data_IF_252101105361
#
_entry.id   IF_252101105361
#
_cell.length_a   1.000
_cell.length_b   1.000
_cell.length_c   1.000
_cell.angle_alpha   90.00
_cell.angle_beta   90.00
_cell.angle_gamma   90.00
#
_symmetry.space_group_name_H-M   'P 1'
#
loop_
_entity.id
_entity.type
_entity.pdbx_description
1 polymer ?
#
# COMPACT_ATOMS: atom_id res chain seq x y z
N UNK A 1 3.26 83.83 56.03
CA UNK A 1 2.43 83.05 56.17
C UNK A 1 0.78 83.32 54.86
N UNK A 2 0.70 82.52 53.64
CA UNK A 2 -0.86 83.10 53.24
C UNK A 2 0.15 83.12 51.91
N UNK A 3 -0.44 83.18 50.61
CA UNK A 3 -1.56 82.36 50.18
C UNK A 3 -1.28 81.64 48.93
N UNK A 4 -1.61 80.67 48.20
CA UNK A 4 -1.69 79.65 47.17
C UNK A 4 -1.60 80.57 45.69
N UNK A 5 -0.76 79.53 44.86
CA UNK A 5 -0.76 78.93 43.93
C UNK A 5 -2.10 78.52 42.66
N UNK A 6 -1.93 78.78 41.56
CA UNK A 6 -2.85 78.26 40.47
C UNK A 6 -2.50 77.52 39.05
N UNK A 7 -3.04 76.73 38.85
CA UNK A 7 -2.77 76.72 37.44
C UNK A 7 -2.72 75.12 36.86
N UNK A 8 -3.70 74.40 36.98
CA UNK A 8 -3.01 72.88 37.14
C UNK A 8 -3.67 72.95 35.43
N UNK A 9 -2.71 71.71 35.11
CA UNK A 9 -2.04 71.41 33.78
C UNK A 9 -3.06 70.15 33.36
N UNK A 10 -3.53 69.75 31.85
CA UNK A 10 -4.41 69.38 31.21
C UNK A 10 -3.52 68.23 31.35
N UNK A 11 -4.31 66.78 31.72
CA UNK A 11 -3.32 65.84 31.51
C UNK A 11 -4.48 64.62 30.74
N UNK A 12 -3.95 64.63 29.41
CA UNK A 12 -4.49 63.76 27.87
C UNK A 12 -4.30 62.09 28.56
N UNK A 13 -5.82 61.34 28.90
CA UNK A 13 -5.67 59.97 29.21
C UNK A 13 -5.79 59.05 27.52
N UNK A 14 -4.88 58.49 27.52
CA UNK A 14 -5.19 57.84 26.10
C UNK A 14 -5.38 56.60 26.44
N UNK A 15 -6.84 56.13 26.55
CA UNK A 15 -7.12 54.66 26.63
C UNK A 15 -6.60 53.87 25.72
N UNK A 16 -5.28 52.52 25.90
CA UNK A 16 -4.91 51.95 24.91
C UNK A 16 -5.79 51.00 24.95
N UNK A 17 -6.92 50.56 23.93
CA UNK A 17 -7.45 49.35 23.67
C UNK A 17 -7.09 48.51 23.48
N UNK A 18 -6.48 47.23 24.36
CA UNK A 18 -5.73 46.50 24.03
C UNK A 18 -7.03 45.20 23.43
N UNK A 19 -7.22 45.27 22.06
CA UNK A 19 -7.72 44.16 21.34
C UNK A 19 -7.47 42.90 21.65
N UNK A 20 -7.99 42.00 22.18
CA UNK A 20 -7.68 40.64 22.11
C UNK A 20 -6.94 39.83 20.42
N UNK A 21 -5.99 39.30 20.27
CA UNK A 21 -5.47 38.97 19.29
C UNK A 21 -6.23 37.26 18.86
N UNK A 22 -6.88 37.61 17.97
CA UNK A 22 -7.16 36.24 17.70
C UNK A 22 -6.40 35.06 17.88
N UNK A 23 -6.41 34.49 19.21
CA UNK A 23 -5.15 32.86 19.04
C UNK A 23 -5.34 32.60 17.64
N UNK A 24 -3.83 32.45 17.15
CA UNK A 24 -3.68 31.82 15.89
C UNK A 24 -3.73 30.29 16.57
N UNK A 25 -4.56 29.55 16.25
CA UNK A 25 -4.22 28.11 16.63
C UNK A 25 -2.89 28.07 15.73
N UNK A 26 -2.04 27.26 16.62
CA UNK A 26 -0.86 26.49 15.70
C UNK A 26 -1.51 25.65 15.13
N UNK A 27 -1.94 25.90 13.58
CA UNK A 27 -2.00 24.45 12.66
C UNK A 27 -1.03 22.88 12.62
N UNK A 28 -1.39 22.73 14.22
CA UNK A 28 -0.69 21.03 13.87
C UNK A 28 -0.80 20.68 12.50
N UNK A 29 0.06 20.56 11.80
CA UNK A 29 0.18 19.51 10.62
C UNK A 29 -0.88 18.15 10.36
N UNK A 30 -1.29 18.25 9.19
CA UNK A 30 -2.26 16.66 9.03
C UNK A 30 -1.46 15.93 8.87
N UNK A 31 -1.47 14.90 10.13
CA UNK A 31 -0.92 13.80 9.97
C UNK A 31 -0.97 12.70 8.43
N UNK A 32 0.09 12.34 7.82
CA UNK A 32 -0.21 11.22 6.73
C UNK A 32 -0.85 9.90 7.41
N UNK A 33 -1.27 8.94 6.58
CA UNK A 33 -2.19 8.05 7.01
C UNK A 33 -1.25 6.76 7.75
N UNK A 34 0.13 6.94 7.00
CA UNK A 34 1.25 5.94 7.29
C UNK A 34 1.36 6.47 9.07
N UNK A 35 1.52 7.71 9.40
CA UNK A 35 1.87 8.34 10.86
C UNK A 35 0.63 8.14 11.83
N UNK A 36 -0.06 8.31 11.34
CA UNK A 36 -1.60 7.84 11.93
C UNK A 36 -1.35 6.23 12.45
N UNK A 37 -1.31 4.99 11.25
CA UNK A 37 -1.09 3.84 11.58
C UNK A 37 -0.02 3.00 12.22
N UNK A 38 0.93 4.08 12.04
CA UNK A 38 2.01 3.74 13.36
C UNK A 38 1.67 3.63 14.69
N UNK A 39 1.04 4.78 14.97
CA UNK A 39 0.24 4.90 16.18
C UNK A 39 -1.16 4.14 16.16
N UNK A 40 -1.18 2.40 15.28
CA UNK A 40 -2.59 2.34 16.05
C UNK A 40 -2.07 0.84 16.45
N UNK A 41 -2.78 0.91 18.12
CA UNK A 41 -2.59 0.12 19.07
C UNK A 41 -1.38 0.71 19.80
N UNK A 42 -0.73 1.76 19.80
CA UNK A 42 0.23 2.48 20.39
C UNK A 42 0.09 3.91 20.81
N UNK A 43 -0.80 4.50 21.83
CA UNK A 43 -0.98 5.57 22.08
C UNK A 43 -2.60 5.74 21.61
N UNK A 44 -3.21 4.98 21.06
CA UNK A 44 -4.89 5.16 20.68
C UNK A 44 -5.41 4.39 21.38
N UNK A 45 -6.29 4.68 21.99
CA UNK A 45 -7.35 3.46 22.60
C UNK A 45 -8.32 2.93 21.82
N UNK A 46 -8.81 3.32 20.32
CA UNK A 46 -9.37 2.42 19.39
C UNK A 46 -8.36 2.41 18.44
N UNK A 47 -8.36 1.33 17.40
CA UNK A 47 -7.84 1.16 16.13
C UNK A 47 -8.61 0.50 16.00
N UNK A 48 -9.49 0.57 14.64
CA UNK A 48 -10.59 -0.82 13.93
C UNK A 48 -10.41 -0.05 12.54
N UNK A 49 -10.57 -0.92 12.26
CA UNK A 49 -10.44 -1.30 10.48
C UNK A 49 -11.56 -1.44 9.93
N UNK A 50 -12.40 -0.71 8.91
CA UNK A 50 -14.56 -0.63 8.57
C UNK A 50 -13.27 -1.06 7.42
N UNK A 51 -13.81 -2.40 6.78
CA UNK A 51 -13.77 -2.73 5.26
C UNK A 51 -14.85 -1.85 4.43
N UNK A 52 -14.63 -1.19 2.95
CA UNK A 52 -15.86 -1.02 2.47
C UNK A 52 -15.92 -1.36 1.05
N UNK A 53 -16.97 -2.46 1.37
CA UNK A 53 -17.69 -3.48 0.31
C UNK A 53 -17.24 -4.32 0.05
N UNK A 54 -17.02 -4.82 -1.11
CA UNK A 54 -16.63 -6.41 -1.43
C UNK A 54 -15.16 -6.47 -1.48
N UNK A 55 -14.31 -7.76 -1.48
CA UNK A 55 -12.91 -7.50 -2.22
C UNK A 55 -13.05 -7.53 -3.80
N UNK A 56 -12.10 -6.60 -4.44
CA UNK A 56 -12.23 -7.02 -6.14
C UNK A 56 -10.99 -7.98 -6.26
N UNK A 57 -11.23 -8.71 -7.52
CA UNK A 57 -10.30 -9.47 -7.52
C UNK A 57 -9.90 -9.15 -8.86
N UNK A 58 -7.78 -9.47 -9.21
CA UNK A 58 -7.45 -9.42 -10.70
C UNK A 58 -6.53 -10.41 -10.77
N UNK A 59 -5.83 -10.30 -12.20
CA UNK A 59 -4.70 -11.29 -12.35
C UNK A 59 -3.47 -10.31 -12.50
N UNK A 60 -2.71 -10.44 -12.04
CA UNK A 60 -1.21 -9.91 -11.90
C UNK A 60 0.11 -10.89 -12.34
N UNK A 61 -0.37 -10.46 -14.12
CA UNK A 61 0.42 -11.04 -14.87
C UNK A 61 1.21 -11.02 -15.62
N UNK A 62 2.11 -9.57 -14.82
CA UNK A 62 3.33 -8.99 -16.19
C UNK A 62 4.35 -9.59 -16.38
N UNK A 63 4.95 -9.91 -15.61
CA UNK A 63 6.20 -10.76 -15.92
C UNK A 63 6.11 -12.56 -16.48
N UNK A 64 7.19 -12.53 -17.41
CA UNK A 64 7.39 -14.02 -17.68
C UNK A 64 8.15 -14.80 -16.31
N UNK A 65 7.95 -15.83 -16.10
CA UNK A 65 8.77 -16.68 -14.98
C UNK A 65 9.63 -17.96 -15.11
N UNK A 66 10.38 -18.33 -14.70
CA UNK A 66 11.37 -19.46 -15.07
C UNK A 66 11.99 -19.03 -16.22
N UNK A 67 12.89 -19.81 -16.52
CA UNK A 67 14.36 -19.22 -17.63
C UNK A 67 13.39 -19.14 -18.89
N UNK A 68 13.54 -18.37 -19.86
CA UNK A 68 12.98 -18.44 -21.35
C UNK A 68 13.88 -19.77 -21.78
N UNK A 69 13.32 -20.55 -23.13
CA UNK A 69 13.77 -21.33 -23.95
C UNK A 69 14.13 -20.79 -25.26
N UNK A 70 15.52 -20.65 -25.75
CA UNK A 70 15.82 -20.74 -27.02
C UNK A 70 16.06 -21.65 -28.40
N UNK A 71 15.41 -21.85 -28.66
CA UNK A 71 15.53 -22.91 -30.19
C UNK A 71 16.55 -22.17 -31.03
N UNK A 72 17.64 -22.91 -30.69
CA UNK A 72 19.03 -22.55 -31.88
C UNK A 72 19.34 -23.66 -32.74
N UNK A 73 18.46 -24.33 -32.74
CA UNK A 73 17.92 -25.74 -33.98
C UNK A 73 17.54 -25.18 -35.13
N UNK A 74 17.52 -25.92 -36.13
CA UNK A 74 16.75 -26.08 -37.43
C UNK A 74 14.79 -26.96 -37.62
N UNK A 75 14.80 -27.01 -35.99
CA UNK A 75 13.86 -27.78 -35.96
C UNK A 75 13.07 -27.16 -34.90
N UNK A 76 11.81 -27.69 -34.77
CA UNK A 76 11.05 -27.62 -33.35
C UNK A 76 11.44 -28.17 -32.60
N UNK A 77 11.36 -27.51 -31.26
CA UNK A 77 11.64 -28.00 -29.40
C UNK A 77 10.54 -27.94 -29.07
N UNK A 78 10.53 -29.10 -28.33
CA UNK A 78 9.90 -29.28 -26.96
C UNK A 78 10.38 -28.96 -25.87
N UNK A 79 10.29 -28.37 -24.47
CA UNK A 79 10.93 -27.86 -24.01
C UNK A 79 9.89 -28.03 -22.57
N UNK A 80 10.43 -28.34 -21.61
CA UNK A 80 10.01 -28.19 -20.20
C UNK A 80 10.80 -26.88 -18.77
N UNK A 81 9.85 -25.87 -19.00
CA UNK A 81 10.27 -24.62 -17.65
C UNK A 81 9.41 -25.39 -16.28
N UNK A 82 10.66 -25.21 -15.38
CA UNK A 82 10.46 -25.35 -13.79
C UNK A 82 10.32 -23.89 -13.51
N UNK A 83 9.30 -23.63 -12.65
CA UNK A 83 9.20 -22.49 -12.17
C UNK A 83 8.65 -22.63 -10.85
N UNK A 84 9.02 -21.19 -10.56
CA UNK A 84 8.52 -21.24 -8.69
C UNK A 84 8.60 -19.73 -8.32
N UNK A 85 7.13 -19.14 -8.47
CA UNK A 85 6.66 -17.67 -8.08
C UNK A 85 6.07 -17.24 -6.91
N UNK A 86 6.89 -16.58 -5.89
CA UNK A 86 6.23 -16.30 -4.80
C UNK A 86 5.44 -15.08 -5.20
N UNK A 87 4.38 -15.05 -4.66
CA UNK A 87 3.21 -13.28 -4.38
C UNK A 87 3.45 -13.07 -3.44
N UNK A 88 3.48 -11.88 -2.68
CA UNK A 88 2.80 -11.32 -1.48
C UNK A 88 2.08 -10.03 -1.51
N UNK A 89 2.03 -10.07 0.07
CA UNK A 89 0.93 -8.92 0.46
C UNK A 89 1.55 -7.46 0.21
N UNK A 90 0.80 -6.10 0.13
CA UNK A 90 1.21 -4.60 -0.10
C UNK A 90 0.09 -4.23 0.67
N UNK A 91 0.23 -3.05 0.36
CA UNK A 91 -0.70 -1.60 1.06
C UNK A 91 -0.26 -0.52 0.58
N UNK A 92 -1.53 0.45 0.53
CA UNK A 92 -1.26 2.01 0.17
C UNK A 92 0.28 2.90 1.15
N UNK A 93 0.35 2.42 2.07
CA UNK A 93 1.15 3.34 2.51
C UNK A 93 2.68 2.79 3.24
N UNK A 94 2.77 1.28 2.53
CA UNK A 94 3.95 1.00 2.21
C UNK A 94 4.59 0.17 3.93
N UNK A 95 3.28 -0.29 4.63
CA UNK A 95 4.03 -0.65 6.15
C UNK A 95 4.19 -2.24 5.85
N UNK A 96 4.49 -2.68 7.24
CA UNK A 96 4.61 -3.94 7.34
C UNK A 96 3.15 -4.53 8.28
N UNK A 97 2.36 -5.57 7.31
CA UNK A 97 1.56 -6.32 7.53
C UNK A 97 1.23 -7.35 8.99
N UNK A 98 2.70 -7.16 9.19
CA UNK A 98 3.10 -7.81 10.42
C UNK A 98 2.60 -6.68 11.72
N UNK A 99 2.68 -5.75 11.87
CA UNK A 99 2.31 -4.71 12.70
C UNK A 99 1.58 -4.64 13.41
N UNK A 100 0.88 -3.87 14.37
CA UNK A 100 -0.71 -4.11 15.00
C UNK A 100 -1.72 -3.57 14.20
N UNK A 101 -1.20 -2.68 13.52
CA UNK A 101 -2.70 -2.45 12.62
C UNK A 101 -2.72 -3.36 11.66
N UNK A 102 -2.00 -3.93 11.21
CA UNK A 102 -1.69 -5.64 10.01
C UNK A 102 -2.48 -6.57 10.66
N UNK A 103 -2.43 -6.57 11.81
CA UNK A 103 -3.36 -7.68 12.54
C UNK A 103 -4.31 -7.52 12.67
N UNK A 104 -5.00 -5.58 13.19
CA UNK A 104 -6.35 -5.77 13.06
C UNK A 104 -6.95 -5.47 11.65
N UNK A 105 -6.13 -5.70 10.72
CA UNK A 105 -6.78 -5.37 8.95
C UNK A 105 -7.06 -7.21 9.14
N UNK A 106 -6.29 -8.08 9.48
CA UNK A 106 -6.87 -9.22 9.05
C UNK A 106 -7.89 -10.12 9.52
N UNK A 107 -8.03 -9.16 10.98
CA UNK A 107 -9.01 -9.96 12.10
C UNK A 107 -10.14 -9.40 11.36
N UNK A 108 -10.47 -8.17 10.85
CA UNK A 108 -11.45 -6.89 10.83
C UNK A 108 -11.60 -7.81 8.89
N UNK A 109 -10.59 -8.25 8.29
CA UNK A 109 -10.64 -9.25 6.86
C UNK A 109 -11.60 -10.80 7.20
N UNK A 110 -11.00 -11.33 8.38
CA UNK A 110 -11.87 -12.49 8.55
C UNK A 110 -13.55 -12.32 9.32
N UNK A 111 -13.41 -11.86 10.23
CA UNK A 111 -14.66 -11.31 10.56
C UNK A 111 -16.02 -10.72 9.73
N UNK A 112 -15.45 -10.04 8.58
CA UNK A 112 -16.05 -9.41 7.01
C UNK A 112 -16.60 -10.73 6.23
N UNK A 113 -15.31 -11.19 5.97
CA UNK A 113 -15.38 -11.81 4.54
C UNK A 113 -15.12 -13.60 4.77
N UNK A 114 -15.55 -14.07 6.05
CA UNK A 114 -15.41 -15.15 6.52
C UNK A 114 -14.46 -16.16 6.11
N UNK A 115 -13.21 -15.41 5.61
CA UNK A 115 -12.06 -16.57 5.33
C UNK A 115 -10.67 -15.41 6.05
N UNK A 116 -9.71 -16.13 5.96
CA UNK A 116 -8.28 -15.70 6.14
C UNK A 116 -7.34 -14.70 5.27
N UNK A 117 -7.01 -13.79 5.78
CA UNK A 117 -5.83 -13.04 4.35
C UNK A 117 -4.79 -13.82 4.70
N UNK A 118 -4.63 -14.19 3.12
CA UNK A 118 -2.99 -14.76 2.98
C UNK A 118 -2.09 -13.65 2.62
N UNK A 119 -0.92 -14.09 3.65
CA UNK A 119 0.07 -12.77 3.39
C UNK A 119 1.35 -13.08 1.77
N UNK A 120 1.04 -14.39 1.86
CA UNK A 120 2.12 -14.54 0.41
C UNK A 120 1.35 -16.23 0.27
N UNK A 121 1.84 -16.60 -1.45
CA UNK A 121 1.68 -17.40 -1.72
C UNK A 121 2.40 -18.17 -3.03
N UNK A 122 3.04 -19.01 -2.68
CA UNK A 122 4.34 -19.81 -3.65
C UNK A 122 3.24 -20.85 -4.39
N UNK A 123 3.51 -20.40 -5.55
CA UNK A 123 3.17 -21.65 -6.49
C UNK A 123 4.33 -22.44 -7.11
N UNK A 124 3.91 -23.27 -7.79
CA UNK A 124 5.59 -24.03 -7.67
C UNK A 124 4.62 -25.14 -9.13
N UNK A 125 5.63 -24.97 -10.50
CA UNK A 125 4.83 -25.63 -11.47
C UNK A 125 6.16 -26.36 -12.77
N UNK A 126 5.42 -26.81 -13.27
CA UNK A 126 6.55 -27.29 -14.85
C UNK A 126 5.06 -26.90 -15.76
N UNK A 127 6.17 -26.41 -16.45
CA UNK A 127 5.31 -25.84 -18.01
C UNK A 127 5.99 -26.11 -19.20
N UNK A 128 5.17 -27.09 -19.81
CA UNK A 128 5.74 -27.89 -21.35
C UNK A 128 5.37 -26.70 -22.59
N UNK A 129 6.45 -26.19 -22.66
CA UNK A 129 6.94 -25.04 -24.00
C UNK A 129 6.98 -25.69 -25.46
N UNK A 130 6.66 -25.36 -26.54
CA UNK A 130 7.20 -25.33 -27.82
C UNK A 130 7.77 -23.99 -28.20
N UNK A 131 8.63 -24.27 -28.95
CA UNK A 131 9.51 -22.99 -29.96
C UNK A 131 10.14 -23.19 -31.35
N UNK A 132 9.61 -23.11 -31.83
CA UNK A 132 10.09 -22.85 -34.03
C UNK A 132 11.70 -22.48 -33.51
N UNK A 133 11.91 -23.23 -34.69
CA UNK A 133 13.54 -22.77 -35.14
C UNK A 133 13.89 -21.22 -35.29
N UNK A 134 14.71 -20.97 -34.37
CA UNK A 134 15.12 -19.79 -34.22
C UNK A 134 14.31 -18.76 -33.24
N UNK A 135 12.86 -19.41 -32.34
CA UNK A 135 12.28 -18.54 -31.53
C UNK A 135 12.89 -18.63 -30.04
N UNK A 136 12.44 -18.12 -29.15
CA UNK A 136 12.21 -17.72 -27.86
C UNK A 136 10.90 -18.41 -27.06
N UNK A 137 10.61 -19.18 -26.15
CA UNK A 137 9.76 -19.30 -25.51
C UNK A 137 9.51 -18.93 -24.21
N UNK A 138 8.90 -18.33 -23.61
CA UNK A 138 8.15 -17.78 -22.26
C UNK A 138 6.84 -18.30 -21.38
N UNK A 139 7.14 -18.26 -20.57
CA UNK A 139 5.75 -18.53 -19.36
C UNK A 139 5.97 -17.72 -18.52
N UNK A 140 4.27 -16.88 -18.48
CA UNK A 140 3.77 -16.57 -17.45
C UNK A 140 3.27 -16.84 -16.48
N UNK A 141 3.06 -16.48 -15.16
CA UNK A 141 2.01 -16.76 -14.39
C UNK A 141 1.23 -15.58 -13.99
N UNK A 142 0.21 -15.56 -13.93
CA UNK A 142 -0.73 -14.30 -13.27
C UNK A 142 -1.63 -15.16 -11.78
N UNK A 143 -0.61 -14.58 -10.71
CA UNK A 143 -1.56 -15.01 -9.61
C UNK A 143 -2.76 -14.28 -10.06
N UNK A 144 -3.78 -15.36 -9.22
CA UNK A 144 -5.24 -14.51 -8.28
C UNK A 144 -4.63 -13.39 -7.23
N UNK A 145 -5.24 -12.32 -7.41
CA UNK A 145 -5.07 -11.47 -6.64
C UNK A 145 -6.08 -10.64 -6.05
N UNK A 146 -6.48 -10.47 -4.67
CA UNK A 146 -7.50 -9.36 -4.34
C UNK A 146 -7.44 -8.05 -3.82
N UNK A 147 -7.84 -7.19 -3.60
CA UNK A 147 -7.64 -6.13 -3.13
C UNK A 147 -9.05 -5.43 -2.02
N UNK A 148 -8.70 -5.42 -1.09
CA UNK A 148 -9.37 -4.39 -0.32
C UNK A 148 -9.91 -3.46 0.48
N UNK A 149 -10.32 -2.51 0.22
CA UNK A 149 -10.42 -1.13 0.75
C UNK A 149 -11.47 -1.17 1.92
N UNK A 150 -11.05 -0.08 2.67
CA UNK A 150 -11.52 0.22 4.07
C UNK A 150 -10.73 1.73 4.63
N UNK A 151 -11.36 2.21 5.52
CA UNK A 151 -11.25 3.25 6.46
C UNK A 151 -10.75 2.52 7.87
N UNK A 152 -9.52 3.14 8.77
CA UNK A 152 -9.34 3.02 9.95
C UNK A 152 -9.73 3.96 10.73
N UNK A 153 -10.58 3.54 11.95
CA UNK A 153 -11.07 4.76 12.90
C UNK A 153 -10.20 4.43 13.67
N UNK A 154 -9.41 6.04 14.74
CA UNK A 154 -8.41 5.56 15.66
C UNK A 154 -8.70 6.97 16.52
N UNK A 155 -9.08 6.36 17.89
CA UNK A 155 -9.21 6.96 18.95
C UNK A 155 -8.19 7.71 19.76
N UNK A 156 -7.24 8.54 19.75
CA UNK A 156 -6.79 8.90 21.06
C UNK A 156 -6.94 9.51 22.26
N UNK A 157 -6.81 9.04 23.08
CA UNK A 157 -7.12 9.74 25.09
C UNK A 157 -6.63 11.74 24.84
N UNK A 158 -5.42 11.38 24.05
CA UNK A 158 -5.22 13.07 24.15
C UNK A 158 -5.32 13.74 22.61
N UNK A 159 -5.09 14.79 22.74
CA UNK A 159 -5.35 15.30 21.30
C UNK A 159 -4.09 15.08 20.45
N UNK A 160 -3.59 14.55 19.33
CA UNK A 160 -3.02 14.46 18.29
C UNK A 160 -3.14 15.16 17.21
N UNK A 161 -2.19 15.99 16.44
CA UNK A 161 -2.51 17.18 15.76
C UNK A 161 -3.70 17.89 15.71
N UNK A 162 -4.28 18.15 17.07
CA UNK A 162 -5.14 18.56 17.31
C UNK A 162 -6.41 17.68 17.47
N UNK A 163 -7.10 17.01 17.10
CA UNK A 163 -7.95 15.80 17.03
C UNK A 163 -7.80 14.59 17.64
N UNK A 164 -8.91 14.23 18.50
CA UNK A 164 -9.13 13.28 19.39
C UNK A 164 -9.36 12.20 18.02
N UNK A 165 -10.08 12.11 17.14
CA UNK A 165 -10.43 11.07 16.03
C UNK A 165 -10.26 11.31 15.00
N UNK A 166 -9.49 10.13 14.51
CA UNK A 166 -8.83 10.48 13.10
C UNK A 166 -9.62 9.05 12.18
N UNK A 167 -9.96 9.72 11.14
CA UNK A 167 -10.05 8.46 9.66
C UNK A 167 -9.01 8.29 9.09
N UNK A 168 -8.18 6.95 8.73
CA UNK A 168 -7.23 7.00 7.66
C UNK A 168 -7.62 6.06 6.44
N UNK A 169 -7.46 6.52 5.40
CA UNK A 169 -8.24 5.16 3.92
C UNK A 169 -6.99 4.62 3.92
N UNK A 170 -7.12 3.11 3.78
CA UNK A 170 -6.16 2.12 3.43
C UNK A 170 -6.65 1.26 2.30
N UNK A 171 -5.74 0.63 1.44
CA UNK A 171 -5.95 -0.03 0.76
C UNK A 171 -5.12 -1.19 1.13
N UNK A 172 -5.53 -2.85 0.95
CA UNK A 172 -4.50 -3.99 0.80
C UNK A 172 -4.52 -5.06 -0.02
N UNK A 173 -3.55 -5.37 -0.93
CA UNK A 173 -3.62 -6.19 -2.19
C UNK A 173 -3.06 -7.33 -1.27
N UNK A 174 -3.39 -8.77 -1.91
CA UNK A 174 -2.52 -9.89 -1.44
C UNK A 174 -3.16 -11.20 -2.55
N UNK A 175 -2.61 -12.00 -2.26
CA UNK A 175 -3.06 -13.12 -3.11
C UNK A 175 -4.48 -13.60 -2.35
N UNK A 176 -5.31 -13.84 -3.12
CA UNK A 176 -6.65 -14.52 -3.41
C UNK A 176 -6.51 -15.85 -2.51
N UNK A 177 -7.00 -16.91 -2.10
CA UNK A 177 -7.18 -17.64 -2.01
C UNK A 177 -8.07 -18.45 -2.84
N UNK A 178 -7.94 -19.66 -3.48
CA UNK A 178 -8.98 -20.08 -4.10
C UNK A 178 -8.62 -20.01 -5.98
N UNK A 179 -8.41 -20.99 -6.51
CA UNK A 179 -8.12 -21.30 -7.91
C UNK A 179 -8.77 -20.40 -9.00
N UNK A 180 -7.57 -19.43 -10.27
CA UNK A 180 -8.35 -18.94 -10.93
C UNK A 180 -6.94 -18.15 -11.70
N UNK A 181 -5.73 -18.64 -10.59
CA UNK A 181 -4.27 -17.88 -11.37
C UNK A 181 -4.05 -18.67 -12.63
N UNK A 182 -3.39 -17.66 -14.07
CA UNK A 182 -3.45 -17.93 -15.13
C UNK A 182 -1.96 -19.14 -15.29
N UNK A 183 -1.70 -19.59 -16.10
CA UNK A 183 -0.41 -19.89 -16.63
C UNK A 183 -0.85 -19.64 -18.45
N UNK A 184 -0.28 -18.81 -18.91
CA UNK A 184 0.23 -18.89 -20.29
C UNK A 184 1.46 -18.82 -20.71
N UNK A 185 1.71 -18.89 -22.20
CA UNK A 185 2.96 -18.80 -23.02
C UNK A 185 3.06 -18.16 -23.97
N UNK A 186 3.93 -17.89 -24.49
CA UNK A 186 4.25 -16.99 -25.92
C UNK A 186 5.75 -17.44 -25.95
N UNK A 187 5.65 -17.55 -27.58
CA UNK A 187 6.66 -17.47 -28.65
C UNK A 187 7.15 -16.13 -29.36
N UNK A 188 8.17 -16.08 -29.67
CA UNK A 188 8.47 -14.57 -30.50
C UNK A 188 10.28 -15.36 -31.30
N UNK A 189 10.15 -14.66 -31.99
CA UNK A 189 11.45 -14.70 -32.71
C UNK A 189 12.71 -14.20 -32.27
N UNK A 190 13.81 -14.62 -32.01
CA UNK A 190 14.97 -14.25 -31.04
C UNK A 190 15.69 -13.19 -31.98
N UNK A 191 15.51 -12.16 -31.15
CA UNK A 191 17.01 -11.09 -31.79
C UNK A 191 18.22 -11.37 -32.26
N UNK A 192 18.57 -10.63 -32.92
CA UNK A 192 20.19 -10.92 -33.08
C UNK A 192 20.89 -10.95 -32.51
N UNK A 193 20.63 -9.80 -30.98
CA UNK A 193 21.13 -9.82 -29.87
C UNK A 193 21.08 -11.50 -29.55
N UNK A 194 19.73 -11.88 -29.02
CA UNK A 194 19.96 -13.15 -28.71
C UNK A 194 20.36 -14.17 -29.15
N UNK A 195 20.10 -14.36 -30.52
CA UNK A 195 20.93 -15.56 -31.46
C UNK A 195 22.50 -15.57 -31.27
N UNK A 196 22.85 -13.91 -31.03
CA UNK A 196 24.56 -14.31 -30.85
C UNK A 196 24.62 -14.94 -29.88
N UNK A 197 24.21 -14.36 -28.21
CA UNK A 197 24.77 -14.75 -27.43
C UNK A 197 24.25 -15.91 -26.94
N UNK A 198 23.06 -16.63 -27.29
CA UNK A 198 22.80 -18.34 -26.66
C UNK A 198 22.75 -19.19 -27.75
N UNK A 199 23.05 -18.73 -29.50
CA UNK A 199 23.08 -19.53 -30.34
C UNK A 199 24.59 -19.85 -30.77
N UNK A 200 25.21 -19.15 -30.88
CA UNK A 200 26.55 -19.22 -30.83
C UNK A 200 26.87 -18.66 -32.63
#
# INVERSE_FOLDING_TARGET
>A
MRTLAAGTAAGLAAVLALTPAPAAADHERNPTVRELLERCGEGTDVCEFHPSGQPEYFQNASEPVGSPVYNCTDHEQLSMVQWSETTGESNSVNLSMTATFGAVFKQSFSVSYGHEWSSSHTQSQRTQVVAQPGEVARVYYGPRMQRVHGTYELHFPDREWGHYVWYAPFTAEGPAEDQGSTVTQSTRPMTDEERSVYCG
#
